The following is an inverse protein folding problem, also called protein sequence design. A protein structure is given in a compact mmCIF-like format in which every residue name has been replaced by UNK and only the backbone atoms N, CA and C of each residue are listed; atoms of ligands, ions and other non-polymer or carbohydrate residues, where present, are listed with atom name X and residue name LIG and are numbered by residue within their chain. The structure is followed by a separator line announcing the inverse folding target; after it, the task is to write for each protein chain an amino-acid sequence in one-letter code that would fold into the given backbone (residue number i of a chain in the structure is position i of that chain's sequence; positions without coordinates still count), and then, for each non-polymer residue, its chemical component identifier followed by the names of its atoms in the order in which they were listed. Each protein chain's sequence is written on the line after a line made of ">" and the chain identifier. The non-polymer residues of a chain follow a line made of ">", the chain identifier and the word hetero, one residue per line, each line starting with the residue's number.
data_IF_206355789466
#
_entry.id   IF_206355789466
#
_cell.length_a   1.000
_cell.length_b   1.000
_cell.length_c   1.000
_cell.angle_alpha   90.00
_cell.angle_beta   90.00
_cell.angle_gamma   90.00
#
_symmetry.space_group_name_H-M   'P 1'
#
loop_
_entity.id
_entity.type
_entity.pdbx_description
1 polymer ?
#
# COMPACT_ATOMS: atom_id res chain seq x y z
N UNK A 1 17.63 10.73 40.66
CA UNK A 1 16.45 10.07 41.06
C UNK A 1 15.58 11.17 40.22
N UNK A 2 15.57 12.86 40.34
CA UNK A 2 14.51 13.30 38.96
C UNK A 2 14.53 12.91 37.94
N UNK A 3 15.66 12.26 36.98
CA UNK A 3 15.72 12.27 36.05
C UNK A 3 14.93 10.98 35.38
N UNK A 4 14.92 10.18 35.77
CA UNK A 4 13.91 8.97 36.12
C UNK A 4 12.41 9.13 35.80
N UNK A 5 12.32 9.97 37.18
CA UNK A 5 10.82 10.35 37.22
C UNK A 5 10.16 11.03 35.83
N UNK A 6 10.75 11.75 35.23
CA UNK A 6 10.71 12.49 33.97
C UNK A 6 10.23 11.90 33.20
N UNK A 7 11.11 10.61 32.92
CA UNK A 7 11.26 9.96 31.20
C UNK A 7 9.91 8.95 31.82
N UNK A 8 9.28 8.56 33.20
CA UNK A 8 8.52 7.88 33.21
C UNK A 8 7.25 8.24 32.85
N UNK A 9 6.77 9.48 33.29
CA UNK A 9 5.73 10.59 32.90
C UNK A 9 5.56 10.88 31.21
N UNK A 10 6.48 10.78 30.88
CA UNK A 10 6.15 10.94 28.89
C UNK A 10 6.05 9.74 28.25
N UNK A 11 6.35 8.30 28.94
CA UNK A 11 6.00 7.16 28.28
C UNK A 11 4.47 7.16 28.49
N UNK A 12 3.35 7.39 29.65
CA UNK A 12 2.39 6.98 30.09
C UNK A 12 1.04 7.90 29.07
N UNK A 13 1.56 8.97 28.22
CA UNK A 13 0.49 9.26 27.37
C UNK A 13 0.61 9.38 26.33
N UNK A 14 1.45 8.01 25.80
CA UNK A 14 0.81 7.09 24.40
C UNK A 14 -0.83 6.65 24.16
N UNK A 15 -1.38 7.61 24.28
CA UNK A 15 -2.60 6.56 23.68
C UNK A 15 -2.55 5.76 22.25
N UNK A 16 -3.13 4.97 22.39
CA UNK A 16 -3.16 4.14 20.64
C UNK A 16 -4.53 4.72 19.89
N UNK A 17 -3.47 5.03 19.00
CA UNK A 17 -4.03 5.83 17.93
C UNK A 17 -4.73 5.25 17.06
N UNK A 18 -6.14 5.01 16.47
CA UNK A 18 -6.90 4.39 15.91
C UNK A 18 -7.05 5.25 14.31
N UNK A 19 -6.54 4.29 13.67
CA UNK A 19 -6.69 4.85 12.09
C UNK A 19 -8.69 5.04 12.13
N UNK A 20 -9.06 6.06 11.83
CA UNK A 20 -10.38 6.48 11.82
C UNK A 20 -10.80 6.83 10.02
N UNK A 21 -11.73 6.17 9.43
CA UNK A 21 -11.93 6.03 8.64
C UNK A 21 -13.57 6.83 8.16
N UNK A 22 -13.22 8.13 7.43
CA UNK A 22 -14.47 9.01 7.20
C UNK A 22 -15.51 8.09 6.33
N UNK A 23 -15.79 7.52 6.59
CA UNK A 23 -16.70 6.02 5.83
C UNK A 23 -16.62 6.76 4.22
N UNK A 24 -15.73 6.83 3.80
CA UNK A 24 -15.75 6.98 2.08
C UNK A 24 -15.41 5.75 1.60
N UNK A 25 -15.28 4.46 2.63
CA UNK A 25 -14.86 3.17 1.50
C UNK A 25 -16.10 2.51 2.27
N UNK A 26 -17.02 3.04 2.83
CA UNK A 26 -18.32 1.95 3.21
C UNK A 26 -19.24 1.52 2.26
N UNK A 27 -19.19 1.80 1.05
CA UNK A 27 -19.69 1.65 -0.29
C UNK A 27 -18.84 0.40 -0.92
N UNK A 28 -17.35 0.27 -0.35
CA UNK A 28 -16.94 -1.33 -0.92
C UNK A 28 -16.96 -2.42 -0.23
N UNK A 29 -16.98 -3.46 -0.99
CA UNK A 29 -17.46 -4.37 0.20
C UNK A 29 -16.55 -4.95 0.89
N UNK A 30 -17.27 -5.70 2.23
CA UNK A 30 -16.12 -6.17 3.39
C UNK A 30 -14.92 -7.12 2.51
N UNK A 31 -14.88 -7.72 1.82
CA UNK A 31 -14.23 -8.77 1.30
C UNK A 31 -12.82 -8.11 0.79
N UNK A 32 -13.42 -6.77 -0.54
CA UNK A 32 -12.23 -6.42 -1.08
C UNK A 32 -11.54 -5.46 0.13
N UNK A 33 -11.98 -4.73 0.93
CA UNK A 33 -11.40 -3.78 2.08
C UNK A 33 -10.55 -4.88 3.08
N UNK A 34 -11.05 -6.17 3.09
CA UNK A 34 -9.87 -7.04 4.04
C UNK A 34 -8.80 -7.40 3.24
N UNK A 35 -9.50 -7.68 1.16
CA UNK A 35 -8.05 -7.65 0.40
C UNK A 35 -7.11 -6.62 0.92
N UNK A 36 -7.19 -5.70 0.43
CA UNK A 36 -6.71 -4.70 0.77
C UNK A 36 -5.60 -4.68 1.86
N UNK A 37 -6.00 -4.77 2.96
CA UNK A 37 -5.71 -5.13 4.67
C UNK A 37 -4.56 -6.25 4.56
N UNK A 38 -4.89 -6.89 3.40
CA UNK A 38 -3.59 -8.16 3.36
C UNK A 38 -3.05 -8.45 2.78
N UNK A 39 -2.85 -7.71 1.42
CA UNK A 39 -1.86 -7.98 0.42
C UNK A 39 -0.47 -7.19 1.43
N UNK A 40 0.89 -8.11 1.09
CA UNK A 40 2.13 -7.92 1.29
C UNK A 40 2.53 -7.98 0.35
N UNK A 41 4.23 -7.12 0.14
CA UNK A 41 4.71 -7.40 -1.07
C UNK A 41 5.71 -8.47 -1.17
N UNK A 42 6.31 -9.14 -2.01
CA UNK A 42 7.63 -10.30 -1.58
C UNK A 42 8.36 -10.12 -0.63
N UNK A 43 9.30 -8.99 -0.47
CA UNK A 43 9.67 -8.29 0.56
C UNK A 43 9.59 -8.71 1.98
N UNK A 44 8.22 -8.83 1.94
CA UNK A 44 7.32 -8.72 3.27
C UNK A 44 6.83 -7.67 3.86
N UNK A 45 6.75 -6.37 3.21
CA UNK A 45 6.38 -4.92 3.28
C UNK A 45 4.81 -4.87 3.11
N UNK A 46 4.06 -4.43 4.43
CA UNK A 46 2.72 -4.61 3.79
C UNK A 46 2.11 -3.42 3.44
N UNK A 47 1.35 -3.37 2.21
CA UNK A 47 0.66 -2.52 1.07
C UNK A 47 0.19 -1.35 1.80
N UNK A 48 -0.35 -1.78 3.10
CA UNK A 48 -1.11 -0.39 3.62
C UNK A 48 -2.71 -1.07 3.51
N UNK A 49 -3.19 -0.05 2.95
CA UNK A 49 -4.73 -0.35 2.53
C UNK A 49 -5.08 0.25 1.30
N UNK A 50 -6.38 0.12 1.20
CA UNK A 50 -6.49 1.08 0.27
C UNK A 50 -6.86 2.36 -0.08
N UNK A 51 -6.34 3.35 1.18
CA UNK A 51 -6.27 4.87 1.09
C UNK A 51 -4.91 4.90 0.48
N UNK A 52 -4.28 3.70 0.41
CA UNK A 52 -3.13 4.25 -0.24
C UNK A 52 -3.00 3.41 -1.65
N UNK A 53 -3.52 2.38 -2.27
CA UNK A 53 -3.77 1.88 -3.09
C UNK A 53 -4.46 2.22 -4.63
N UNK A 54 -3.64 2.48 -5.60
CA UNK A 54 -4.63 3.54 -6.76
C UNK A 54 -4.55 2.73 -8.07
N UNK A 55 -5.81 2.35 -8.40
CA UNK A 55 -6.39 1.32 -9.73
C UNK A 55 -5.81 2.24 -10.59
N UNK A 56 -5.33 1.55 -11.73
CA UNK A 56 -4.43 1.93 -12.99
C UNK A 56 -4.31 0.89 -13.94
N UNK A 57 -3.91 1.62 -14.62
CA UNK A 57 -3.65 0.83 -15.89
C UNK A 57 -2.00 0.16 -16.06
N UNK A 58 -1.78 -0.25 -17.13
CA UNK A 58 -0.66 -0.70 -17.10
C UNK A 58 -0.09 -1.63 -18.38
N UNK A 59 1.12 -1.12 -19.03
CA UNK A 59 1.93 -1.66 -19.71
C UNK A 59 2.68 -2.93 -19.95
N UNK A 60 2.83 -3.65 -20.62
CA UNK A 60 3.95 -4.87 -20.33
C UNK A 60 4.97 -4.93 -21.90
N UNK A 61 6.14 -4.00 -20.99
CA UNK A 61 7.22 -4.22 -22.24
C UNK A 61 8.47 -4.94 -21.56
N UNK A 62 8.92 -5.51 -22.62
CA UNK A 62 10.17 -6.76 -22.78
C UNK A 62 9.89 -7.73 -21.29
N UNK A 63 8.81 -7.80 -20.87
CA UNK A 63 8.34 -8.89 -19.46
C UNK A 63 8.29 -8.23 -18.29
N UNK A 64 8.37 -6.59 -18.53
CA UNK A 64 8.34 -5.84 -17.19
C UNK A 64 6.80 -4.72 -17.49
N UNK A 65 6.49 -4.95 -16.12
CA UNK A 65 5.37 -4.57 -16.05
C UNK A 65 5.69 -2.43 -16.08
N UNK A 66 4.74 -1.87 -16.29
CA UNK A 66 4.47 -0.68 -16.37
C UNK A 66 3.56 0.26 -16.37
N UNK A 67 3.98 1.29 -14.94
CA UNK A 67 2.54 2.00 -14.18
C UNK A 67 2.46 3.41 -14.91
N UNK A 68 1.36 4.01 -15.11
CA UNK A 68 1.58 5.67 -15.20
C UNK A 68 1.41 6.27 -13.82
N UNK A 69 2.38 7.21 -13.42
CA UNK A 69 2.60 7.93 -11.97
C UNK A 69 2.79 8.89 -12.48
N UNK A 70 1.80 10.10 -11.76
CA UNK A 70 2.10 11.59 -12.30
C UNK A 70 2.98 11.86 -13.46
N UNK A 71 2.13 11.10 -14.65
CA UNK A 71 2.11 11.86 -15.65
C UNK A 71 3.53 11.13 -16.56
N UNK A 72 4.00 10.25 -15.80
CA UNK A 72 5.31 8.82 -16.38
C UNK A 72 5.28 7.80 -15.79
N UNK A 73 5.76 7.23 -17.23
CA UNK A 73 5.64 5.88 -17.05
C UNK A 73 6.34 5.22 -15.94
N UNK A 74 6.14 4.50 -15.26
CA UNK A 74 7.83 3.79 -14.32
C UNK A 74 7.17 2.46 -14.63
N UNK A 75 8.63 2.07 -14.20
CA UNK A 75 8.61 0.31 -14.26
C UNK A 75 8.41 0.14 -13.05
N UNK A 76 7.96 -1.11 -13.16
CA UNK A 76 7.75 -1.52 -11.62
C UNK A 76 8.21 -2.36 -11.28
N UNK A 77 9.17 -2.24 -10.20
CA UNK A 77 10.16 -3.42 -9.70
C UNK A 77 9.66 -4.96 -9.36
N UNK A 78 10.32 -5.95 -9.42
CA UNK A 78 10.49 -7.14 -9.12
C UNK A 78 9.82 -7.41 -8.15
N UNK A 79 10.38 -7.00 -7.00
CA UNK A 79 10.22 -7.13 -5.22
C UNK A 79 8.95 -6.40 -4.97
N UNK A 80 8.25 -5.82 -6.05
CA UNK A 80 7.04 -5.04 -5.49
C UNK A 80 5.57 -6.03 -6.10
N UNK A 81 5.82 -6.67 -7.19
CA UNK A 81 4.71 -7.44 -8.03
C UNK A 81 4.36 -8.50 -7.18
N UNK A 82 2.78 -8.99 -7.18
CA UNK A 82 2.44 -9.64 -6.23
C UNK A 82 1.26 -10.54 -7.69
N UNK A 83 1.53 -11.45 -7.49
CA UNK A 83 0.80 -12.65 -8.42
C UNK A 83 -0.14 -13.65 -7.56
N UNK A 84 0.16 -13.95 -6.60
CA UNK A 84 -0.40 -14.85 -5.65
C UNK A 84 -1.29 -15.00 -4.49
N UNK A 85 -2.31 -13.66 -4.44
CA UNK A 85 -2.99 -13.22 -3.81
C UNK A 85 -4.43 -12.86 -4.52
N UNK A 86 -4.43 -13.46 -5.57
CA UNK A 86 -5.64 -13.05 -6.70
C UNK A 86 -5.85 -11.28 -6.72
N UNK A 87 -7.00 -10.60 -7.56
CA UNK A 87 -7.88 -9.84 -7.69
C UNK A 87 -8.38 -9.18 -7.58
N UNK A 88 -9.60 -8.79 -6.36
CA UNK A 88 -10.64 -8.57 -6.71
C UNK A 88 -11.39 -7.40 -6.69
N UNK A 89 -10.80 -6.50 -7.47
CA UNK A 89 -11.26 -5.32 -7.88
C UNK A 89 -11.01 -5.25 -9.52
N UNK A 90 -10.24 -6.31 -10.00
CA UNK A 90 -10.98 -6.89 -11.39
C UNK A 90 -10.41 -5.42 -12.05
N UNK A 91 -9.55 -4.38 -11.64
CA UNK A 91 -8.17 -3.98 -12.25
C UNK A 91 -6.80 -3.69 -11.78
N UNK A 92 -5.85 -3.44 -12.39
CA UNK A 92 -4.34 -3.47 -11.64
C UNK A 92 -4.49 -2.91 -10.07
N UNK A 93 -3.97 -2.58 -9.59
CA UNK A 93 -3.93 -1.49 -8.20
C UNK A 93 -1.89 -1.41 -7.86
N UNK A 94 -1.74 -0.08 -7.90
CA UNK A 94 -0.69 0.26 -7.37
C UNK A 94 -0.25 1.11 -6.04
N UNK A 95 0.66 0.86 -5.28
CA UNK A 95 0.97 1.42 -4.16
C UNK A 95 2.47 1.91 -4.06
N UNK A 96 1.92 3.50 -3.90
CA UNK A 96 3.52 3.78 -3.54
C UNK A 96 3.81 5.44 -2.84
N UNK A 97 4.91 5.37 -2.65
CA UNK A 97 5.13 6.81 -2.05
C UNK A 97 6.48 7.85 -2.29
N UNK A 98 6.01 8.93 -2.12
CA UNK A 98 7.03 9.84 -2.62
C UNK A 98 8.58 9.38 -1.24
N UNK A 99 9.69 9.40 -1.55
CA UNK A 99 10.75 9.11 -0.78
C UNK A 99 12.02 9.79 -0.95
N UNK A 100 12.37 11.05 -0.43
CA UNK A 100 13.36 11.61 -0.88
C UNK A 100 13.39 12.40 -2.58
N UNK A 101 11.60 12.84 -2.88
CA UNK A 101 12.13 13.15 -4.44
C UNK A 101 11.63 12.31 -4.95
N UNK A 102 12.25 11.15 -4.90
CA UNK A 102 11.38 9.97 -5.59
C UNK A 102 10.53 8.50 -4.96
N UNK A 103 9.39 8.90 -6.59
CA UNK A 103 8.35 7.81 -6.49
C UNK A 103 8.84 5.92 -6.15
N UNK A 104 8.82 5.58 -5.25
CA UNK A 104 9.22 4.07 -5.03
C UNK A 104 7.80 3.56 -4.90
N UNK A 105 7.67 2.34 -5.61
CA UNK A 105 6.49 1.25 -5.79
C UNK A 105 6.56 0.54 -5.02
N UNK A 106 5.97 0.40 -3.82
CA UNK A 106 5.93 -0.64 -3.00
C UNK A 106 5.16 -1.72 -3.39
N UNK A 107 3.99 -1.52 -4.28
CA UNK A 107 3.15 -2.91 -4.59
C UNK A 107 2.44 -2.99 -5.89
N UNK A 108 2.67 -3.59 -6.39
CA UNK A 108 1.54 -3.96 -7.80
C UNK A 108 0.81 -4.85 -7.72
N UNK A 109 -0.18 -5.26 -7.89
CA UNK A 109 -1.37 -6.33 -8.56
C UNK A 109 -1.67 -6.23 -9.32
N UNK A 110 -1.28 -6.95 -10.61
CA UNK A 110 -2.47 -6.52 -11.73
C UNK A 110 -3.47 -7.59 -12.70
N UNK A 111 -4.00 -6.53 -12.93
CA UNK A 111 -5.78 -6.69 -13.05
C UNK A 111 -5.70 -8.24 -13.32
N UNK A 112 -5.02 -8.96 -13.89
CA UNK A 112 -4.90 -10.74 -13.90
C UNK A 112 -3.97 -11.41 -12.79
N UNK A 113 -3.68 -11.09 -11.86
CA UNK A 113 -3.53 -11.63 -10.95
C UNK A 113 -4.64 -12.78 -10.54
N UNK A 114 -4.16 -14.29 -9.89
CA UNK A 114 -4.93 -15.21 -9.75
C UNK A 114 -5.14 -16.28 -8.55
#
# INVERSE_FOLDING_TARGET
>A
MHRLALCVWLAALTSAAFAFDNGQYDHVSPDIRAWFKSVIAPNGVPCCDISDGHRTEYDVRGGAYWVPIEGQWIEVPERAIIRDRGNPVGQAVVWYVHHRGAIIISCFVPADAV
#
